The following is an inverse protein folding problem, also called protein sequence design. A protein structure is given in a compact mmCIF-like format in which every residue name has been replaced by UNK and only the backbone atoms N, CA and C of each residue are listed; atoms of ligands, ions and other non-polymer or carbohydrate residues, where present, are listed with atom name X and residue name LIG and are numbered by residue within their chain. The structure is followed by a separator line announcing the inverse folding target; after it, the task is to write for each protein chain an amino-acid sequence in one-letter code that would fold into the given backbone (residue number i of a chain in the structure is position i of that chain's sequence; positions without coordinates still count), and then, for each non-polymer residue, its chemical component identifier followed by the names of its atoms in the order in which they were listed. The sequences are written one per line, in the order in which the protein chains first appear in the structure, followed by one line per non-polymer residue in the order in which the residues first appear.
data_IF_401586314456
#
_entry.id   IF_401586314456
#
_cell.length_a   1.000
_cell.length_b   1.000
_cell.length_c   1.000
_cell.angle_alpha   90.00
_cell.angle_beta   90.00
_cell.angle_gamma   90.00
#
_symmetry.space_group_name_H-M   'P 1'
#
loop_
_entity.id
_entity.type
_entity.pdbx_description
1 polymer ?
#
# COMPACT_ATOMS: atom_id res chain seq x y z
N UNK A 1 0.39 -28.46 -0.30
CA UNK A 1 1.97 -27.82 -0.13
C UNK A 1 1.99 -26.96 -1.65
N UNK A 2 2.01 -25.68 -1.30
CA UNK A 2 2.42 -24.42 -2.07
C UNK A 2 3.11 -24.66 -2.76
N UNK A 3 2.99 -24.51 -4.39
CA UNK A 3 4.22 -25.14 -5.25
C UNK A 3 5.42 -23.85 -5.33
N UNK A 4 6.63 -24.29 -5.83
CA UNK A 4 8.15 -24.13 -6.15
C UNK A 4 7.50 -22.41 -6.76
N UNK A 5 8.00 -21.39 -6.82
CA UNK A 5 7.95 -19.78 -7.10
C UNK A 5 8.50 -19.63 -7.98
N UNK A 6 7.46 -19.34 -9.57
CA UNK A 6 8.45 -19.81 -11.03
C UNK A 6 9.29 -18.75 -10.81
N UNK A 7 10.41 -19.26 -11.47
CA UNK A 7 11.91 -17.60 -12.23
C UNK A 7 11.26 -16.77 -12.91
N UNK A 8 11.43 -16.10 -12.69
CA UNK A 8 11.20 -14.22 -13.47
C UNK A 8 11.52 -14.29 -14.72
N UNK A 9 10.80 -14.21 -15.99
CA UNK A 9 11.87 -13.74 -16.92
C UNK A 9 13.09 -12.66 -17.18
N UNK A 10 13.74 -12.84 -18.09
CA UNK A 10 14.84 -11.62 -17.94
C UNK A 10 13.89 -10.14 -18.11
N UNK A 11 14.01 -9.55 -17.15
CA UNK A 11 13.82 -8.09 -16.78
C UNK A 11 15.20 -6.82 -17.02
N UNK A 12 14.46 -6.05 -17.26
CA UNK A 12 14.79 -4.72 -17.59
C UNK A 12 15.64 -3.74 -16.23
N UNK A 13 14.29 -4.02 -15.25
CA UNK A 13 14.78 -3.40 -13.81
C UNK A 13 13.62 -4.44 -13.18
N UNK A 14 14.44 -4.66 -11.72
CA UNK A 14 13.78 -5.13 -11.02
C UNK A 14 13.36 -4.22 -10.18
N UNK A 15 12.11 -4.20 -10.37
CA UNK A 15 11.57 -3.04 -8.81
C UNK A 15 10.07 -2.88 -8.96
N UNK A 16 9.88 -2.57 -7.37
CA UNK A 16 8.04 -2.28 -7.60
C UNK A 16 8.01 -1.19 -7.74
N UNK A 17 6.65 -0.93 -8.01
CA UNK A 17 6.21 0.58 -8.59
C UNK A 17 5.64 1.02 -7.73
N UNK A 18 4.97 0.69 -6.64
CA UNK A 18 4.11 1.25 -5.43
C UNK A 18 4.74 0.74 -4.17
N UNK A 19 6.28 1.04 -3.98
CA UNK A 19 7.62 0.24 -2.73
C UNK A 19 6.55 0.80 -1.52
N UNK A 20 5.66 2.11 -1.36
CA UNK A 20 5.06 2.47 -0.15
C UNK A 20 3.51 1.75 0.08
N UNK A 21 2.95 1.23 0.92
CA UNK A 21 1.51 1.11 1.26
C UNK A 21 0.53 2.77 1.73
N UNK A 22 -0.47 2.75 0.20
CA UNK A 22 -0.92 4.20 0.61
C UNK A 22 -1.30 4.44 1.92
N UNK A 23 -1.28 5.21 2.06
CA UNK A 23 -1.70 5.80 3.92
C UNK A 23 -3.17 5.66 3.43
N UNK A 24 -3.73 4.40 4.70
CA UNK A 24 -5.57 4.27 5.22
C UNK A 24 -6.23 5.74 5.64
N UNK A 25 -7.73 6.53 4.76
CA UNK A 25 -7.35 7.59 5.18
C UNK A 25 -8.02 7.53 6.71
N UNK A 26 -7.49 8.23 7.32
CA UNK A 26 -7.35 8.32 9.09
C UNK A 26 -8.94 8.44 9.84
N UNK A 27 -9.86 8.79 8.94
CA UNK A 27 -11.33 8.97 9.43
C UNK A 27 -12.04 8.58 8.76
N UNK A 28 -12.12 8.06 7.83
CA UNK A 28 -13.13 8.05 6.60
C UNK A 28 -14.04 6.16 7.42
N UNK A 29 -13.43 5.55 7.99
CA UNK A 29 -13.82 3.97 8.44
C UNK A 29 -14.88 4.39 9.60
N UNK A 30 -14.60 5.58 10.29
CA UNK A 30 -15.36 6.10 11.27
C UNK A 30 -16.66 6.96 10.66
N UNK A 31 -16.43 7.86 10.18
CA UNK A 31 -17.86 8.16 8.92
C UNK A 31 -18.22 7.01 8.28
N UNK A 32 -17.84 6.11 7.89
CA UNK A 32 -18.78 4.83 7.46
C UNK A 32 -19.36 4.54 8.14
N UNK A 33 -18.80 4.27 9.25
CA UNK A 33 -19.71 3.61 11.05
C UNK A 33 -20.70 4.63 11.40
N UNK A 34 -21.01 6.13 11.47
CA UNK A 34 -21.95 6.88 11.19
C UNK A 34 -22.92 6.87 10.64
N UNK A 35 -22.55 6.81 9.31
CA UNK A 35 -23.59 6.41 8.03
C UNK A 35 -24.30 5.61 8.28
N UNK A 36 -23.40 4.10 8.37
CA UNK A 36 -24.18 2.75 8.66
C UNK A 36 -24.82 2.96 9.89
N UNK A 37 -24.88 3.90 10.95
CA UNK A 37 -25.72 3.99 12.33
C UNK A 37 -27.05 4.82 11.71
N UNK A 38 -26.94 5.93 10.93
CA UNK A 38 -27.91 6.67 10.53
C UNK A 38 -29.03 5.25 9.28
N UNK A 39 -28.38 4.97 8.76
CA UNK A 39 -29.10 4.15 7.46
C UNK A 39 -30.05 2.84 8.85
N UNK A 40 -29.47 2.57 9.78
CA UNK A 40 -29.76 1.34 10.31
C UNK A 40 -30.91 2.08 11.39
N UNK A 41 -31.04 2.75 12.13
CA UNK A 41 -31.25 3.60 13.50
C UNK A 41 -32.31 4.77 13.00
N UNK A 42 -31.95 5.32 11.84
CA UNK A 42 -32.57 6.32 11.39
C UNK A 42 -31.71 7.97 11.88
N UNK A 43 -31.98 8.83 11.18
CA UNK A 43 -31.10 10.12 12.16
C UNK A 43 -30.90 11.04 13.15
N UNK A 44 -29.67 10.87 13.76
CA UNK A 44 -29.69 11.41 14.84
C UNK A 44 -30.36 10.72 16.10
N UNK A 45 -30.01 9.85 16.36
CA UNK A 45 -31.10 8.57 17.06
C UNK A 45 -29.90 8.65 18.36
N UNK A 46 -30.47 8.64 19.62
CA UNK A 46 -28.87 8.58 20.78
C UNK A 46 -28.29 7.13 20.85
N UNK A 47 -28.49 5.87 19.49
CA UNK A 47 -28.21 5.00 19.60
C UNK A 47 -26.63 5.41 18.65
N UNK A 48 -26.26 6.51 18.20
CA UNK A 48 -25.41 7.29 17.07
C UNK A 48 -24.18 7.55 17.87
N UNK A 49 -25.15 8.04 18.66
CA UNK A 49 -23.83 9.25 19.47
C UNK A 49 -22.39 9.28 19.80
N UNK A 50 -22.20 7.85 20.50
CA UNK A 50 -21.08 7.31 20.88
C UNK A 50 -20.09 7.26 19.52
N UNK A 51 -20.53 7.07 18.08
CA UNK A 51 -20.07 6.81 17.03
C UNK A 51 -19.63 8.07 16.70
N UNK A 52 -20.70 9.70 16.48
CA UNK A 52 -20.50 10.78 16.35
C UNK A 52 -18.85 11.47 17.49
N UNK A 53 -19.06 11.26 18.47
CA UNK A 53 -18.50 11.37 19.42
C UNK A 53 -16.65 10.81 19.23
N UNK A 54 -16.41 9.53 18.52
CA UNK A 54 -15.46 8.72 17.74
C UNK A 54 -14.91 9.62 16.67
N UNK A 55 -16.02 10.10 15.73
CA UNK A 55 -15.62 11.14 14.62
C UNK A 55 -14.97 12.42 15.15
N UNK A 56 -15.89 13.17 15.89
CA UNK A 56 -15.28 14.07 16.79
C UNK A 56 -13.40 13.97 16.88
N UNK A 57 -13.42 13.21 17.74
CA UNK A 57 -12.03 13.04 18.11
C UNK A 57 -11.09 12.50 17.53
N UNK A 58 -11.72 11.81 16.07
CA UNK A 58 -10.91 11.16 15.41
C UNK A 58 -10.29 12.85 14.38
N UNK A 59 -11.55 14.01 14.10
CA UNK A 59 -10.97 14.57 13.04
C UNK A 59 -10.45 15.67 13.79
N UNK A 60 -10.50 15.97 15.03
CA UNK A 60 -9.85 16.62 16.09
C UNK A 60 -8.09 16.34 16.53
N UNK A 61 -7.79 14.67 16.05
CA UNK A 61 -6.60 14.80 15.71
C UNK A 61 -5.54 14.74 14.88
N UNK A 62 -4.19 15.23 15.07
CA UNK A 62 -3.22 15.70 14.14
C UNK A 62 -3.23 14.28 13.32
N UNK A 63 -3.09 15.00 11.67
CA UNK A 63 -2.74 13.70 10.84
C UNK A 63 -1.82 12.76 11.42
N UNK A 64 -1.86 11.54 10.91
CA UNK A 64 -0.64 10.56 11.15
C UNK A 64 0.65 10.92 10.51
N UNK A 65 1.82 10.70 11.07
CA UNK A 65 3.12 11.09 10.41
C UNK A 65 3.31 10.46 9.25
N UNK A 66 3.77 10.56 8.03
CA UNK A 66 3.84 10.06 6.60
C UNK A 66 5.31 8.76 7.22
N UNK A 67 4.82 8.11 6.89
CA UNK A 67 5.65 6.70 7.03
C UNK A 67 7.17 7.28 6.25
N UNK A 68 7.94 6.57 6.93
CA UNK A 68 9.46 6.73 6.31
C UNK A 68 9.75 6.29 4.75
N UNK A 69 10.08 6.35 4.31
CA UNK A 69 11.10 6.16 2.66
C UNK A 69 11.31 4.34 2.75
N UNK A 70 10.32 3.83 1.74
CA UNK A 70 10.80 2.35 2.00
C UNK A 70 12.41 1.85 0.57
N UNK A 71 13.22 1.86 1.21
CA UNK A 71 14.74 1.58 0.28
C UNK A 71 14.41 0.46 -0.60
N UNK A 72 13.80 -0.18 -0.63
CA UNK A 72 13.00 -1.86 -1.54
C UNK A 72 13.98 -1.64 -2.39
N UNK A 73 13.54 -0.50 -3.42
CA UNK A 73 14.30 -0.49 -4.94
C UNK A 73 15.55 -0.52 -4.97
N UNK A 74 16.61 0.14 -3.95
CA UNK A 74 17.30 -0.10 -3.50
C UNK A 74 18.60 -1.38 -4.04
N UNK A 75 17.90 -2.48 -2.96
CA UNK A 75 17.90 -3.65 -2.78
C UNK A 75 17.82 -4.08 -3.65
N UNK A 76 16.17 -4.49 -4.56
CA UNK A 76 15.95 -5.30 -6.13
C UNK A 76 16.94 -5.06 -6.82
N UNK A 77 18.06 -3.85 -6.97
CA UNK A 77 18.49 -3.57 -8.14
C UNK A 77 19.68 -4.41 -7.91
N UNK A 78 19.77 -4.25 -6.81
CA UNK A 78 21.48 -4.64 -6.42
C UNK A 78 21.56 -6.69 -6.29
N UNK A 79 20.27 -6.94 -6.20
CA UNK A 79 19.82 -8.40 -5.89
C UNK A 79 19.63 -9.09 -7.34
N UNK A 80 19.11 -8.21 -8.49
CA UNK A 80 19.01 -8.61 -9.74
C UNK A 80 19.62 -9.46 -10.18
N UNK A 81 21.48 -9.45 -10.02
CA UNK A 81 21.89 -10.33 -10.54
C UNK A 81 22.10 -11.52 -9.79
N UNK A 82 21.61 -12.22 -9.23
CA UNK A 82 22.22 -13.10 -8.18
C UNK A 82 20.22 -13.64 -8.31
N UNK A 83 19.29 -13.18 -8.49
CA UNK A 83 17.75 -13.91 -8.55
C UNK A 83 17.72 -14.23 -9.75
N UNK A 84 18.37 -13.43 -10.96
CA UNK A 84 18.13 -13.66 -11.83
C UNK A 84 19.15 -13.53 -12.99
N UNK A 85 20.09 -14.35 -12.83
CA UNK A 85 21.21 -14.33 -13.69
C UNK A 85 21.05 -14.57 -15.40
N UNK A 86 20.62 -13.64 -15.79
CA UNK A 86 20.52 -13.82 -17.04
C UNK A 86 21.59 -14.18 -17.86
N UNK A 87 21.59 -14.80 -18.34
CA UNK A 87 22.55 -15.57 -19.58
C UNK A 87 23.16 -14.37 -20.15
N UNK A 88 24.71 -13.53 -19.53
CA UNK A 88 24.69 -12.27 -20.61
C UNK A 88 25.16 -12.60 -22.16
N UNK A 89 23.92 -11.86 -23.32
CA UNK A 89 23.68 -12.41 -24.30
C UNK A 89 25.13 -11.37 -24.68
N UNK A 90 25.98 -12.05 -24.80
CA UNK A 90 27.77 -11.75 -25.30
C UNK A 90 26.92 -11.28 -26.97
N UNK A 91 26.71 -10.20 -27.36
CA UNK A 91 26.78 -9.20 -28.66
C UNK A 91 25.45 -9.02 -29.15
N UNK A 92 24.51 -8.13 -28.64
CA UNK A 92 24.08 -6.95 -29.12
C UNK A 92 24.06 -5.87 -28.60
N UNK A 93 25.10 -4.94 -29.47
CA UNK A 93 24.86 -3.15 -29.58
C UNK A 93 24.22 -2.88 -29.57
N UNK A 94 22.77 -2.19 -29.04
CA UNK A 94 21.91 -1.41 -29.27
C UNK A 94 22.86 -0.19 -29.73
N UNK A 95 22.21 -0.23 -31.15
CA UNK A 95 22.55 0.77 -32.03
C UNK A 95 21.37 1.19 -32.69
N UNK A 96 21.15 2.93 -32.10
CA UNK A 96 19.96 3.39 -33.00
C UNK A 96 20.29 4.72 -32.45
#
# INVERSE_FOLDING_TARGET
MPGKPMRLPPLPLLQIKDPQAKPEPHCVQVMATVLGCWAAAGYNTAGCAVLEQQLRKCMDGSKPAMSPHNAINSHLARLKRNVNPTPFKKGKRFQG
#
